data_IF_298761787223
#
_entry.id   IF_298761787223
#
_cell.length_a   1.000
_cell.length_b   1.000
_cell.length_c   1.000
_cell.angle_alpha   90.00
_cell.angle_beta   90.00
_cell.angle_gamma   90.00
#
_symmetry.space_group_name_H-M   'P 1'
#
loop_
_entity.id
_entity.type
_entity.pdbx_description
1 polymer ?
#
# COMPACT_ATOMS: atom_id res chain seq x y z
N UNK A 1 13.22 14.22 -54.42
CA UNK A 1 14.20 14.68 -53.13
C UNK A 1 14.48 14.24 -51.93
N UNK A 2 15.53 13.38 -52.15
CA UNK A 2 15.49 12.22 -50.56
C UNK A 2 15.27 13.54 -49.40
N UNK A 3 13.99 13.76 -48.59
CA UNK A 3 13.59 14.50 -47.39
C UNK A 3 15.32 14.50 -46.54
N UNK A 4 15.72 15.87 -46.08
CA UNK A 4 16.59 15.92 -45.24
C UNK A 4 16.39 15.12 -43.87
N UNK A 5 17.15 14.46 -43.04
CA UNK A 5 16.98 14.20 -41.33
C UNK A 5 17.20 15.51 -40.85
N UNK A 6 16.65 15.69 -39.98
CA UNK A 6 16.50 16.89 -38.82
C UNK A 6 16.46 16.20 -37.71
N UNK A 7 16.97 16.72 -36.60
CA UNK A 7 16.79 16.28 -35.14
C UNK A 7 17.15 17.44 -34.19
N UNK A 8 17.45 17.38 -32.95
CA UNK A 8 17.37 18.34 -32.05
C UNK A 8 18.91 17.80 -31.27
N UNK A 9 18.67 16.36 -31.38
CA UNK A 9 19.77 15.63 -30.57
C UNK A 9 20.65 14.64 -31.58
N UNK A 10 22.32 14.72 -31.36
CA UNK A 10 22.62 13.90 -32.25
C UNK A 10 23.75 12.91 -31.71
N UNK A 11 24.44 12.17 -32.00
CA UNK A 11 25.51 11.12 -31.35
C UNK A 11 26.36 11.45 -32.60
N UNK A 12 27.58 11.71 -32.59
CA UNK A 12 29.03 11.45 -32.39
C UNK A 12 29.63 10.70 -32.48
N UNK A 13 30.61 9.44 -33.29
CA UNK A 13 30.93 8.55 -32.74
C UNK A 13 32.45 8.29 -33.76
N UNK A 14 33.77 8.19 -33.59
CA UNK A 14 34.92 8.71 -34.42
C UNK A 14 36.17 7.92 -33.16
N UNK A 15 36.89 7.13 -33.67
CA UNK A 15 38.08 6.63 -33.36
C UNK A 15 39.28 7.50 -33.01
N UNK A 16 40.10 7.26 -32.27
CA UNK A 16 41.25 8.36 -31.89
C UNK A 16 42.23 8.15 -32.93
N UNK A 17 42.60 7.60 -33.77
CA UNK A 17 43.36 7.29 -35.04
C UNK A 17 43.17 8.23 -35.66
N UNK A 18 41.34 8.65 -36.11
CA UNK A 18 40.79 9.29 -37.46
C UNK A 18 40.43 10.83 -36.98
N UNK A 19 40.37 10.84 -35.62
CA UNK A 19 40.15 11.94 -34.70
C UNK A 19 40.59 13.09 -35.72
N UNK A 20 39.47 13.91 -36.52
CA UNK A 20 40.49 15.35 -37.43
C UNK A 20 40.70 16.42 -36.38
N UNK A 21 40.55 16.36 -35.22
CA UNK A 21 41.34 17.12 -34.00
C UNK A 21 41.22 17.21 -32.85
N UNK A 22 42.40 17.00 -31.95
CA UNK A 22 42.81 16.95 -30.62
C UNK A 22 41.96 16.77 -29.60
N UNK A 23 42.03 16.28 -28.57
CA UNK A 23 41.07 16.29 -27.31
C UNK A 23 40.97 17.46 -27.44
N UNK A 24 41.21 18.66 -26.61
CA UNK A 24 41.43 19.77 -26.69
C UNK A 24 40.51 20.81 -27.38
N UNK A 25 40.86 20.37 -28.67
CA UNK A 25 40.38 20.88 -29.56
C UNK A 25 38.59 20.44 -29.98
N UNK A 26 38.62 19.09 -29.40
CA UNK A 26 37.33 19.21 -29.48
C UNK A 26 36.28 19.37 -28.28
N UNK A 27 36.52 20.08 -27.19
CA UNK A 27 35.95 20.74 -26.32
C UNK A 27 35.40 22.15 -26.66
N UNK A 28 36.98 22.93 -26.93
CA UNK A 28 36.51 24.23 -28.04
C UNK A 28 35.69 23.85 -28.95
N UNK A 29 35.56 23.24 -29.71
CA UNK A 29 34.48 22.99 -30.74
C UNK A 29 33.36 23.05 -30.10
N UNK A 30 32.79 21.91 -29.46
CA UNK A 30 31.89 21.70 -28.73
C UNK A 30 31.61 23.21 -27.87
N UNK A 31 32.03 24.19 -27.39
CA UNK A 31 31.59 25.24 -26.51
C UNK A 31 31.32 25.86 -27.75
N UNK A 32 31.79 26.30 -29.04
CA UNK A 32 31.52 27.03 -29.69
C UNK A 32 30.57 26.19 -30.89
N UNK A 33 30.00 25.37 -30.44
CA UNK A 33 28.88 24.80 -31.30
C UNK A 33 27.46 25.63 -31.77
N UNK A 34 27.21 26.24 -30.60
CA UNK A 34 25.99 26.88 -30.21
C UNK A 34 24.69 25.47 -29.67
N UNK A 35 25.61 24.87 -29.47
CA UNK A 35 24.42 23.26 -28.51
C UNK A 35 24.27 23.77 -27.36
N UNK A 36 22.42 23.81 -26.41
CA UNK A 36 22.55 23.70 -25.70
C UNK A 36 23.04 22.89 -24.17
N UNK A 37 23.46 21.74 -24.68
CA UNK A 37 23.69 20.59 -24.03
C UNK A 37 24.86 20.32 -24.76
N UNK A 38 26.08 19.53 -23.69
CA UNK A 38 26.91 18.29 -24.76
C UNK A 38 27.88 17.53 -23.69
N UNK A 39 27.95 16.39 -23.89
CA UNK A 39 28.89 15.76 -23.52
C UNK A 39 29.43 14.79 -24.29
N UNK A 40 30.53 13.94 -23.80
CA UNK A 40 31.02 13.40 -24.64
C UNK A 40 32.62 12.51 -23.19
N UNK A 41 32.56 11.29 -23.73
CA UNK A 41 33.45 10.61 -23.03
C UNK A 41 34.27 9.53 -24.32
N UNK A 42 35.79 8.99 -23.91
CA UNK A 42 36.76 8.07 -24.51
C UNK A 42 35.94 6.53 -23.89
N UNK A 43 35.64 5.95 -25.17
CA UNK A 43 35.42 4.47 -24.69
C UNK A 43 36.92 3.85 -24.82
N UNK A 44 37.47 3.37 -24.11
CA UNK A 44 39.17 2.84 -23.90
C UNK A 44 38.74 1.53 -23.30
N UNK A 45 37.86 0.77 -22.81
CA UNK A 45 37.84 -0.58 -22.22
C UNK A 45 36.43 -1.42 -22.72
N UNK A 46 36.29 -0.88 -23.86
CA UNK A 46 35.07 -1.46 -24.75
C UNK A 46 35.38 -3.02 -25.43
N UNK A 47 34.63 -3.88 -25.69
CA UNK A 47 34.54 -5.67 -25.79
C UNK A 47 33.57 -5.79 -26.61
N UNK A 48 34.16 -6.32 -28.15
CA UNK A 48 33.16 -7.13 -29.03
C UNK A 48 32.43 -7.80 -28.34
N UNK A 49 31.42 -8.28 -29.70
CA UNK A 49 30.80 -9.55 -29.13
C UNK A 49 31.62 -10.95 -29.38
N UNK A 50 33.24 -11.19 -29.99
CA UNK A 50 34.08 -11.80 -30.02
C UNK A 50 34.92 -11.76 -28.73
N UNK A 51 34.91 -11.10 -27.85
CA UNK A 51 35.79 -11.10 -26.78
C UNK A 51 37.31 -10.08 -27.03
N UNK A 52 37.20 -9.53 -28.40
CA UNK A 52 37.93 -8.77 -28.70
C UNK A 52 38.24 -7.15 -28.22
N UNK A 53 39.38 -6.59 -27.58
CA UNK A 53 39.03 -5.04 -27.56
C UNK A 53 38.76 -3.84 -28.84
N UNK A 54 37.77 -3.47 -28.75
CA UNK A 54 37.22 -2.61 -29.30
C UNK A 54 38.53 -1.07 -29.79
N UNK A 55 38.33 -0.81 -30.70
CA UNK A 55 39.45 0.46 -30.59
C UNK A 55 39.28 1.77 -29.59
N UNK A 56 40.14 2.53 -29.03
CA UNK A 56 39.39 3.69 -28.50
C UNK A 56 38.96 4.25 -28.85
N UNK A 57 37.44 4.93 -29.34
CA UNK A 57 36.80 6.05 -29.97
C UNK A 57 36.22 7.23 -28.94
N UNK A 58 35.77 7.75 -29.32
CA UNK A 58 34.78 9.37 -28.63
C UNK A 58 33.73 9.08 -29.06
N UNK A 59 32.67 8.90 -28.06
CA UNK A 59 31.12 9.41 -28.28
C UNK A 59 30.84 10.47 -27.92
N UNK A 60 30.40 11.46 -28.70
CA UNK A 60 29.89 13.11 -27.99
C UNK A 60 28.19 12.94 -28.44
N UNK A 61 27.42 12.93 -27.30
CA UNK A 61 26.38 13.55 -27.45
C UNK A 61 25.96 15.25 -27.47
N UNK A 62 25.33 14.97 -28.37
CA UNK A 62 24.67 17.00 -28.30
C UNK A 62 23.51 17.56 -28.53
N UNK A 63 23.37 18.47 -28.47
CA UNK A 63 21.59 19.01 -27.94
C UNK A 63 21.44 20.65 -28.54
N UNK A 64 20.55 20.47 -29.60
CA UNK A 64 20.32 21.99 -29.91
C UNK A 64 18.84 22.31 -29.84
N UNK A 65 18.46 23.13 -29.54
CA UNK A 65 17.59 24.28 -29.23
C UNK A 65 16.73 24.11 -30.39
N UNK A 66 17.22 24.57 -31.46
CA UNK A 66 16.49 24.08 -33.33
C UNK A 66 16.94 23.28 -33.29
N UNK A 67 16.33 22.44 -34.16
CA UNK A 67 16.39 20.99 -35.12
C UNK A 67 17.82 21.46 -36.26
N UNK A 68 18.65 20.50 -36.35
CA UNK A 68 19.98 20.88 -37.56
C UNK A 68 19.74 19.73 -38.31
N UNK A 69 20.17 19.61 -39.43
CA UNK A 69 20.86 18.48 -40.56
C UNK A 69 22.16 18.23 -39.68
N UNK A 70 22.17 16.48 -40.30
CA UNK A 70 23.47 15.51 -39.97
C UNK A 70 24.92 16.97 -40.74
N UNK A 71 24.73 17.28 -41.77
CA UNK A 71 25.54 17.97 -42.60
C UNK A 71 25.92 19.05 -42.05
N UNK A 72 25.34 19.58 -40.73
CA UNK A 72 25.45 21.13 -40.27
C UNK A 72 26.11 20.03 -39.35
N UNK A 73 26.03 19.63 -38.29
CA UNK A 73 26.69 19.28 -37.48
C UNK A 73 28.05 18.82 -37.65
N UNK A 74 28.18 17.70 -39.24
CA UNK A 74 29.34 17.03 -39.11
C UNK A 74 30.71 18.51 -39.25
N UNK A 75 30.07 19.68 -39.71
CA UNK A 75 31.12 20.90 -39.56
C UNK A 75 31.89 21.64 -38.55
N UNK A 76 30.94 21.13 -37.28
CA UNK A 76 31.90 21.71 -35.99
C UNK A 76 32.75 20.19 -35.65
N UNK A 77 32.54 18.95 -36.16
CA UNK A 77 34.04 18.30 -36.06
C UNK A 77 34.78 18.29 -36.91
N UNK A 78 34.76 18.80 -37.97
CA UNK A 78 35.33 18.83 -39.61
C UNK A 78 35.31 17.40 -40.20
N UNK A 79 34.30 16.18 -40.13
CA UNK A 79 34.41 15.22 -39.93
C UNK A 79 33.37 14.70 -41.12
N UNK A 80 33.27 13.88 -41.91
CA UNK A 80 32.26 13.30 -42.59
C UNK A 80 31.07 12.50 -41.85
N UNK A 81 29.74 12.96 -42.69
CA UNK A 81 28.42 12.97 -42.11
C UNK A 81 27.65 11.55 -41.73
N UNK A 82 28.48 10.66 -42.00
CA UNK A 82 28.62 9.04 -41.80
C UNK A 82 28.95 8.79 -40.16
N UNK A 83 29.66 9.80 -39.27
CA UNK A 83 29.72 9.66 -38.40
C UNK A 83 29.18 10.15 -37.61
N UNK A 84 27.98 10.54 -37.94
CA UNK A 84 26.94 11.52 -36.77
C UNK A 84 25.42 11.44 -37.11
N UNK A 85 25.35 10.77 -36.19
CA UNK A 85 23.85 9.79 -35.89
C UNK A 85 22.79 10.98 -35.12
N UNK A 86 21.76 10.88 -36.00
CA UNK A 86 20.24 11.82 -35.06
C UNK A 86 20.06 11.01 -34.37
N UNK A 87 19.98 11.27 -33.54
CA UNK A 87 19.34 10.52 -32.05
C UNK A 87 17.25 10.92 -31.78
N UNK A 88 16.71 9.78 -32.02
CA UNK A 88 15.93 10.02 -32.06
C UNK A 88 14.94 9.78 -30.71
N UNK A 89 15.80 9.38 -29.67
CA UNK A 89 15.23 9.08 -28.38
C UNK A 89 14.97 10.77 -27.56
N UNK A 90 14.76 10.48 -25.79
CA UNK A 90 15.32 10.96 -25.41
C UNK A 90 16.48 11.48 -25.05
N UNK A 91 16.87 12.68 -25.13
CA UNK A 91 17.65 13.12 -24.80
C UNK A 91 18.64 12.27 -23.44
N UNK A 92 18.23 11.99 -22.31
CA UNK A 92 18.66 11.50 -21.19
C UNK A 92 19.13 9.65 -21.27
N UNK A 93 18.56 9.28 -22.42
CA UNK A 93 18.82 7.84 -23.29
C UNK A 93 20.34 8.12 -23.76
N UNK A 94 20.67 9.30 -24.17
CA UNK A 94 22.03 9.86 -24.74
C UNK A 94 22.80 9.74 -24.20
N UNK A 95 22.64 10.33 -22.96
CA UNK A 95 23.19 10.86 -21.51
C UNK A 95 24.03 9.39 -20.87
N UNK A 96 22.81 8.34 -20.87
CA UNK A 96 23.07 7.43 -20.35
C UNK A 96 24.02 5.99 -21.02
N UNK A 97 23.72 6.30 -22.52
CA UNK A 97 24.27 5.60 -23.69
C UNK A 97 26.10 5.61 -23.22
N UNK A 98 26.33 7.18 -22.77
CA UNK A 98 27.62 7.80 -22.96
C UNK A 98 28.48 6.76 -21.43
N UNK A 99 28.03 6.32 -20.95
CA UNK A 99 28.29 5.43 -19.54
C UNK A 99 27.90 3.88 -19.54
N UNK A 100 27.07 3.42 -21.01
CA UNK A 100 26.30 2.18 -21.01
C UNK A 100 25.50 1.92 -19.97
N UNK A 101 24.88 3.12 -19.19
CA UNK A 101 23.39 2.77 -18.56
C UNK A 101 22.43 2.41 -19.26
N UNK A 102 22.46 1.85 -20.17
CA UNK A 102 20.92 1.89 -21.48
C UNK A 102 20.75 0.27 -21.22
N UNK A 103 19.31 -0.19 -21.29
CA UNK A 103 18.79 -1.71 -21.62
C UNK A 103 19.74 -2.45 -22.07
N UNK A 104 20.10 -1.89 -23.06
CA UNK A 104 21.31 -3.02 -24.57
C UNK A 104 22.86 -2.98 -24.00
N UNK A 105 23.25 -2.11 -23.10
CA UNK A 105 24.72 -1.92 -22.87
C UNK A 105 24.57 -2.89 -21.32
N UNK A 106 23.86 -3.63 -21.09
CA UNK A 106 24.06 -3.92 -19.57
C UNK A 106 25.55 -5.47 -19.34
N UNK A 107 25.55 -5.69 -20.69
CA UNK A 107 26.62 -6.35 -20.62
C UNK A 107 28.06 -5.95 -20.50
N UNK A 108 28.36 -4.49 -20.93
CA UNK A 108 29.44 -3.90 -21.65
C UNK A 108 29.94 -3.33 -20.48
N UNK A 109 31.19 -2.92 -20.74
CA UNK A 109 31.42 -2.23 -19.29
C UNK A 109 30.82 -0.62 -19.13
N UNK A 110 30.66 -0.97 -17.89
CA UNK A 110 30.22 0.49 -17.28
C UNK A 110 31.53 1.61 -16.84
N UNK A 111 30.85 2.78 -17.78
CA UNK A 111 32.14 3.71 -17.08
C UNK A 111 31.47 4.70 -16.13
N UNK A 112 32.71 5.34 -15.27
CA UNK A 112 31.95 6.22 -14.47
C UNK A 112 31.73 7.42 -14.87
N UNK A 113 30.47 8.47 -14.37
CA UNK A 113 30.15 9.10 -14.68
C UNK A 113 31.13 10.33 -14.59
N UNK A 114 32.32 10.52 -13.80
CA UNK A 114 33.23 11.15 -13.69
C UNK A 114 34.29 11.35 -14.87
N UNK A 115 34.01 9.97 -15.73
CA UNK A 115 34.53 9.79 -16.86
C UNK A 115 34.27 11.11 -18.22
N UNK A 116 33.31 11.37 -17.60
CA UNK A 116 32.26 12.32 -18.98
C UNK A 116 33.01 13.64 -18.87
N UNK A 117 33.31 14.29 -19.82
CA UNK A 117 33.60 15.89 -20.15
C UNK A 117 32.09 16.27 -20.76
N UNK A 118 31.20 17.59 -20.04
CA UNK A 118 30.14 17.92 -20.46
C UNK A 118 30.12 19.42 -20.11
N UNK A 119 29.19 20.38 -20.76
CA UNK A 119 28.57 21.63 -20.31
C UNK A 119 28.13 21.78 -19.49
N UNK A 120 28.02 20.58 -18.31
CA UNK A 120 26.55 20.98 -17.48
C UNK A 120 27.07 19.68 -16.37
N UNK A 121 26.99 19.85 -14.60
CA UNK A 121 26.98 18.79 -13.92
C UNK A 121 26.76 17.35 -14.72
N UNK A 122 27.22 16.55 -15.26
CA UNK A 122 26.69 15.11 -16.02
C UNK A 122 26.76 14.11 -14.06
N UNK A 123 27.41 14.22 -13.26
CA UNK A 123 27.18 12.95 -12.52
C UNK A 123 25.40 13.23 -11.95
N UNK A 124 25.13 14.86 -11.82
CA UNK A 124 23.88 15.27 -11.06
C UNK A 124 23.17 14.51 -12.16
N UNK A 125 22.75 14.55 -13.19
CA UNK A 125 22.23 14.62 -14.43
C UNK A 125 21.78 13.18 -14.32
N UNK A 126 22.95 12.71 -14.46
CA UNK A 126 22.60 10.96 -14.74
C UNK A 126 22.16 10.37 -12.80
N UNK A 127 22.30 11.04 -11.93
CA UNK A 127 21.74 10.33 -10.79
C UNK A 127 19.95 10.95 -10.66
N UNK A 128 19.92 12.01 -11.44
CA UNK A 128 18.08 12.55 -11.31
C UNK A 128 17.64 11.49 -12.40
N UNK A 129 18.11 11.05 -13.38
CA UNK A 129 17.51 9.68 -14.36
C UNK A 129 17.95 8.83 -14.04
N UNK A 130 18.89 8.29 -12.85
CA UNK A 130 18.51 6.82 -12.26
C UNK A 130 17.79 7.16 -11.10
N UNK A 131 17.39 8.13 -10.36
CA UNK A 131 15.97 7.84 -9.68
C UNK A 131 15.07 8.15 -9.93
N UNK A 132 15.00 8.94 -11.67
CA UNK A 132 13.26 9.05 -12.02
C UNK A 132 13.34 7.19 -12.66
N UNK A 133 14.25 6.34 -12.88
CA UNK A 133 13.72 4.60 -13.74
C UNK A 133 13.31 3.99 -12.68
N UNK A 134 13.71 4.27 -11.02
CA UNK A 134 13.30 3.69 -10.02
C UNK A 134 12.16 3.99 -9.69
N UNK A 135 11.25 5.01 -10.14
CA UNK A 135 9.88 5.02 -9.44
C UNK A 135 8.89 4.47 -10.68
N UNK A 136 7.82 3.69 -10.29
CA UNK A 136 6.94 3.08 -11.03
C UNK A 136 6.05 4.08 -12.11
N UNK A 137 5.92 3.41 -13.20
CA UNK A 137 5.29 4.06 -14.28
C UNK A 137 3.88 4.37 -13.60
N UNK A 138 2.77 5.39 -13.85
CA UNK A 138 1.81 5.74 -13.85
C UNK A 138 0.71 4.94 -14.40
N UNK A 139 1.00 3.73 -15.34
CA UNK A 139 0.45 2.59 -15.74
C UNK A 139 0.75 1.43 -14.60
N UNK A 140 1.85 1.49 -14.17
CA UNK A 140 2.48 0.57 -12.99
C UNK A 140 1.44 0.95 -11.16
N UNK A 141 1.42 2.31 -11.65
CA UNK A 141 0.61 2.38 -9.83
C UNK A 141 -1.00 1.91 -10.31
N UNK A 142 -1.22 2.71 -11.48
CA UNK A 142 -2.92 1.50 -11.94
C UNK A 142 -2.87 0.59 -11.32
N UNK A 143 -2.32 -0.44 -12.07
CA UNK A 143 -2.11 -1.62 -11.70
C UNK A 143 -2.11 -2.22 -10.32
N UNK A 144 -0.97 -1.65 -9.42
CA UNK A 144 -1.32 -2.00 -8.04
C UNK A 144 -2.08 -1.40 -7.02
N UNK A 145 -2.79 -0.67 -7.54
CA UNK A 145 -4.15 0.13 -6.81
C UNK A 145 -5.05 -0.75 -7.58
N UNK A 146 -5.49 -1.26 -8.79
CA UNK A 146 -6.43 -2.33 -8.86
C UNK A 146 -5.79 -3.73 -8.39
N UNK A 147 -4.67 -4.19 -8.27
CA UNK A 147 -4.46 -5.21 -7.61
C UNK A 147 -5.00 -5.48 -6.18
N UNK A 148 -4.31 -4.35 -4.98
CA UNK A 148 -5.07 -3.66 -3.64
C UNK A 148 -6.59 -3.92 -3.95
N UNK A 149 -7.27 -3.61 -5.15
CA UNK A 149 -8.75 -3.17 -4.79
C UNK A 149 -9.66 -4.69 -5.07
N UNK A 150 -8.65 -5.90 -6.15
CA UNK A 150 -9.15 -7.22 -5.67
C UNK A 150 -8.35 -7.89 -4.63
N UNK A 151 -8.10 -7.38 -3.42
CA UNK A 151 -7.37 -7.99 -2.54
C UNK A 151 -6.36 -9.17 -2.67
N UNK A 152 -5.81 -8.29 -4.24
CA UNK A 152 -4.40 -9.34 -3.69
C UNK A 152 -3.19 -9.00 -3.32
N UNK A 153 -3.39 -7.51 -2.83
CA UNK A 153 -2.09 -6.76 -2.23
C UNK A 153 -2.83 -6.57 -1.01
N UNK A 154 -1.75 -5.92 0.09
CA UNK A 154 -2.14 -5.43 1.32
C UNK A 154 -1.85 -3.61 0.86
N UNK A 155 -2.15 -3.19 1.95
CA UNK A 155 -2.17 -1.66 1.87
C UNK A 155 -1.13 -1.43 1.90
N UNK A 156 -0.19 -2.46 3.05
CA UNK A 156 1.27 -2.08 3.47
C UNK A 156 2.29 -2.36 2.13
N UNK A 157 2.10 -3.14 0.82
CA UNK A 157 2.54 -3.81 0.25
C UNK A 157 2.43 -2.75 -0.85
N UNK A 158 0.87 -2.14 -1.28
CA UNK A 158 1.06 -1.32 -1.89
C UNK A 158 1.54 0.07 -1.66
N UNK A 159 1.64 0.88 -0.43
CA UNK A 159 2.90 1.85 0.10
C UNK A 159 4.25 1.26 0.03
N UNK A 160 4.42 0.48 0.05
CA UNK A 160 6.04 0.09 -0.71
C UNK A 160 6.54 -0.41 -1.95
N UNK A 161 5.33 -0.59 -2.80
CA UNK A 161 5.35 -0.43 -3.88
C UNK A 161 5.01 1.13 -4.42
N UNK A 162 4.73 1.86 -4.35
CA UNK A 162 3.88 3.57 -4.91
C UNK A 162 4.81 4.47 -4.26
N UNK A 163 4.73 4.11 -2.90
CA UNK A 163 5.46 4.85 -2.02
C UNK A 163 4.00 6.04 -1.20
N UNK A 164 4.53 6.92 -0.67
CA UNK A 164 3.64 7.75 0.97
C UNK A 164 3.07 8.75 -0.70
N UNK A 165 3.79 9.48 -1.37
CA UNK A 165 4.00 10.48 -1.88
C UNK A 165 2.82 9.88 -3.06
N UNK A 166 2.61 8.39 -3.51
CA UNK A 166 1.67 8.59 -4.23
C UNK A 166 0.38 7.93 -3.60
N UNK A 167 0.54 7.50 -2.88
CA UNK A 167 -1.07 6.90 -1.79
C UNK A 167 -1.43 8.66 -1.16
N UNK A 168 -0.20 9.36 -0.99
CA UNK A 168 -1.16 10.97 -0.37
C UNK A 168 -1.69 11.23 -1.84
N UNK A 169 -1.51 11.20 -3.06
CA UNK A 169 -2.00 11.59 -4.27
C UNK A 169 -3.48 11.06 -4.82
N UNK A 170 -3.24 9.49 -4.28
CA UNK A 170 -4.72 8.53 -4.35
C UNK A 170 -5.27 8.26 -3.42
N UNK A 171 -5.28 9.41 -2.50
CA UNK A 171 -6.03 9.24 -1.59
C UNK A 171 -7.73 8.93 -0.99
N UNK A 172 -8.14 9.96 -1.73
CA UNK A 172 -9.46 9.89 -2.70
C UNK A 172 -10.40 8.49 -2.99
N UNK A 173 -9.50 7.83 -3.79
CA UNK A 173 -9.92 6.68 -4.54
C UNK A 173 -9.80 5.51 -3.69
N UNK A 174 -8.55 5.83 -3.04
CA UNK A 174 -8.26 4.35 -1.78
C UNK A 174 -9.60 4.53 -0.96
N UNK A 175 -9.74 5.51 -0.28
CA UNK A 175 -10.73 5.65 1.13
C UNK A 175 -11.98 5.06 0.09
N UNK A 176 -12.39 5.72 -1.10
CA UNK A 176 -13.68 4.66 -1.48
C UNK A 176 -13.08 3.45 -1.89
N UNK A 177 -11.94 2.56 -2.36
CA UNK A 177 -12.24 1.61 -2.48
C UNK A 177 -12.15 0.58 -1.67
N UNK A 178 -11.86 1.40 0.21
CA UNK A 178 -11.83 0.62 1.28
C UNK A 178 -13.46 0.81 1.66
N UNK A 179 -14.29 1.67 1.06
CA UNK A 179 -15.11 1.69 1.83
C UNK A 179 -16.23 0.31 0.96
N UNK A 180 -16.27 0.77 -0.07
CA UNK A 180 -16.54 -0.74 -0.66
C UNK A 180 -16.25 -1.73 -0.71
N UNK A 181 -14.93 -2.21 -0.19
CA UNK A 181 -14.50 -3.64 0.15
C UNK A 181 -14.85 -3.41 1.60
N UNK A 182 -15.42 -2.88 2.52
CA UNK A 182 -15.89 -2.83 3.54
C UNK A 182 -17.29 -3.37 3.57
N UNK A 183 -17.80 -2.66 2.56
CA UNK A 183 -19.58 -3.03 2.46
C UNK A 183 -19.74 -4.47 1.61
N UNK A 184 -18.23 -4.89 0.71
CA UNK A 184 -18.31 -6.26 0.59
C UNK A 184 -18.39 -7.29 1.60
N UNK A 185 -17.70 -7.00 2.59
CA UNK A 185 -16.90 -7.86 3.57
C UNK A 185 -18.10 -8.10 4.86
N UNK A 186 -19.18 -6.86 4.68
CA UNK A 186 -19.93 -6.84 5.75
C UNK A 186 -21.56 -8.17 5.00
N UNK A 187 -21.82 -7.63 3.41
CA UNK A 187 -22.64 -8.15 2.93
C UNK A 187 -22.05 -9.81 2.94
N UNK A 188 -21.33 -9.70 2.72
CA UNK A 188 -20.86 -11.36 2.89
C UNK A 188 -21.06 -12.12 4.17
N UNK A 189 -20.38 -10.95 5.51
CA UNK A 189 -20.37 -11.72 6.60
C UNK A 189 -22.06 -12.02 7.23
N UNK A 190 -23.10 -10.91 6.72
CA UNK A 190 -24.42 -10.92 6.76
C UNK A 190 -25.12 -12.50 6.02
N UNK A 191 -24.30 -13.10 5.17
CA UNK A 191 -24.49 -14.05 4.49
C UNK A 191 -24.29 -15.23 5.69
N UNK A 192 -22.97 -15.17 6.06
CA UNK A 192 -22.40 -16.66 6.51
C UNK A 192 -22.52 -16.24 8.00
N UNK A 193 -23.16 -15.48 8.45
CA UNK A 193 -23.40 -15.47 9.69
C UNK A 193 -25.12 -15.31 10.01
N UNK A 194 -25.92 -15.73 9.05
CA UNK A 194 -27.63 -15.54 9.04
C UNK A 194 -27.58 -16.72 10.00
N UNK A 195 -28.83 -16.13 10.61
CA UNK A 195 -29.44 -17.29 11.78
C UNK A 195 -28.36 -17.50 13.14
N UNK A 196 -27.44 -16.58 13.15
CA UNK A 196 -26.41 -16.86 14.68
C UNK A 196 -26.86 -15.63 15.34
N UNK A 197 -26.42 -15.34 16.77
CA UNK A 197 -26.68 -14.52 17.45
C UNK A 197 -24.88 -14.11 17.98
N UNK A 198 -25.03 -12.33 17.81
CA UNK A 198 -23.43 -11.91 18.21
C UNK A 198 -23.18 -12.45 19.83
N UNK A 199 -22.51 -12.99 20.33
CA UNK A 199 -21.82 -12.99 21.88
C UNK A 199 -21.43 -12.18 22.14
N UNK A 200 -22.18 -11.31 24.03
CA UNK A 200 -21.36 -10.12 24.33
C UNK A 200 -20.85 -10.67 25.80
N UNK A 201 -19.55 -10.96 25.81
CA UNK A 201 -19.07 -11.16 26.89
C UNK A 201 -19.05 -9.96 28.41
N UNK A 202 -19.38 -9.75 29.55
CA UNK A 202 -19.25 -8.99 30.42
C UNK A 202 -18.44 -9.28 31.42
N UNK A 203 -16.95 -9.14 30.47
CA UNK A 203 -16.50 -9.30 31.78
C UNK A 203 -15.79 -8.50 33.15
N UNK A 204 -16.04 -8.30 34.17
CA UNK A 204 -16.21 -7.08 35.28
C UNK A 204 -15.42 -7.73 36.40
N UNK A 205 -15.14 -7.00 37.43
CA UNK A 205 -13.94 -7.32 38.57
C UNK A 205 -13.06 -5.97 38.84
N UNK A 206 -12.67 -6.23 39.94
CA UNK A 206 -11.09 -4.93 40.83
C UNK A 206 -10.74 -4.57 39.31
N UNK A 207 -10.05 -3.26 39.66
CA UNK A 207 -8.92 -2.84 38.27
C UNK A 207 -8.12 -3.03 38.66
N UNK A 208 -6.98 -3.96 37.14
CA UNK A 208 -6.00 -3.95 38.00
C UNK A 208 -5.24 -5.96 37.66
N UNK A 209 -6.95 -6.60 38.23
CA UNK A 209 -6.98 -8.04 38.20
C UNK A 209 -6.56 -8.27 36.82
N UNK A 210 -6.28 -7.82 35.91
CA UNK A 210 -6.42 -8.69 34.32
C UNK A 210 -6.73 -8.95 33.60
N UNK A 211 -7.99 -8.18 33.48
CA UNK A 211 -8.97 -8.34 32.55
C UNK A 211 -9.27 -8.54 31.21
N UNK A 212 -8.62 -7.20 30.81
CA UNK A 212 -7.77 -6.97 29.50
C UNK A 212 -6.92 -8.10 29.01
N UNK A 213 -5.89 -8.27 29.94
CA UNK A 213 -4.34 -9.38 29.52
C UNK A 213 -5.48 -10.31 29.41
N UNK A 214 -6.57 -11.12 29.86
CA UNK A 214 -6.89 -12.06 30.30
C UNK A 214 -7.79 -12.38 28.34
N UNK A 215 -8.43 -11.21 28.33
CA UNK A 215 -9.02 -11.60 26.49
C UNK A 215 -7.92 -11.40 25.62
N UNK A 216 -7.28 -10.37 25.75
CA UNK A 216 -6.22 -10.28 24.75
C UNK A 216 -5.22 -11.47 24.49
N UNK A 217 -5.11 -12.46 25.95
CA UNK A 217 -4.32 -14.05 25.66
C UNK A 217 -5.13 -15.11 25.07
N UNK A 218 -6.65 -14.87 25.31
CA UNK A 218 -7.46 -15.90 24.36
C UNK A 218 -7.79 -15.29 22.77
N UNK A 219 -7.91 -14.42 22.18
CA UNK A 219 -8.17 -13.74 21.21
C UNK A 219 -6.47 -13.92 20.61
N UNK A 220 -5.62 -13.67 20.85
CA UNK A 220 -4.31 -13.78 20.02
C UNK A 220 -4.02 -15.27 20.00
N UNK A 221 -4.12 -16.24 20.51
CA UNK A 221 -4.19 -17.50 20.66
C UNK A 221 -4.77 -18.07 19.45
N UNK A 222 -6.16 -17.39 19.44
CA UNK A 222 -7.82 -18.20 18.57
C UNK A 222 -7.79 -16.92 17.27
N UNK A 223 -7.63 -15.85 17.81
CA UNK A 223 -7.87 -15.63 16.55
C UNK A 223 -7.43 -14.22 16.50
N UNK A 224 -5.61 -14.37 15.81
CA UNK A 224 -4.61 -13.33 15.98
C UNK A 224 -5.11 -12.21 15.31
N UNK A 225 -5.31 -12.24 14.25
CA UNK A 225 -5.55 -11.58 13.01
C UNK A 225 -6.99 -10.83 12.67
N UNK A 226 -8.09 -11.36 13.62
CA UNK A 226 -9.61 -11.17 13.31
C UNK A 226 -10.19 -10.59 14.92
N UNK A 227 -9.51 -9.72 15.75
CA UNK A 227 -9.59 -9.04 16.79
C UNK A 227 -9.44 -7.58 16.96
N UNK A 228 -9.84 -6.43 17.05
CA UNK A 228 -9.39 -5.44 17.68
C UNK A 228 -9.78 -5.53 19.07
N UNK A 229 -9.14 -4.14 19.96
CA UNK A 229 -9.09 -3.62 21.20
C UNK A 229 -9.17 -2.14 21.39
N UNK A 230 -10.58 -1.73 21.76
CA UNK A 230 -11.16 -0.35 21.49
C UNK A 230 -11.02 0.17 22.67
N UNK A 231 -9.70 0.94 23.15
CA UNK A 231 -9.49 1.96 24.33
C UNK A 231 -10.00 3.43 25.01
N UNK A 232 -10.01 3.94 23.41
CA UNK A 232 -10.60 5.23 23.80
C UNK A 232 -12.00 5.45 23.81
N UNK A 233 -12.21 6.27 25.23
CA UNK A 233 -13.62 6.81 25.44
C UNK A 233 -14.25 7.45 24.49
N UNK A 234 -13.80 8.41 23.83
CA UNK A 234 -14.16 8.79 22.59
C UNK A 234 -14.70 8.26 21.07
N UNK A 235 -13.99 7.25 21.11
CA UNK A 235 -13.75 6.86 19.58
C UNK A 235 -13.79 5.72 19.62
N UNK A 236 -14.45 4.50 20.33
CA UNK A 236 -14.24 2.66 20.11
C UNK A 236 -13.67 2.53 18.59
N UNK A 237 -14.66 2.62 17.84
CA UNK A 237 -14.63 1.86 16.51
C UNK A 237 -13.74 2.63 15.57
N UNK A 238 -12.86 4.01 15.78
CA UNK A 238 -11.95 4.33 14.45
C UNK A 238 -10.78 3.00 14.08
N UNK A 239 -10.84 2.52 15.06
CA UNK A 239 -9.59 1.97 14.27
C UNK A 239 -10.06 0.04 14.18
N UNK A 240 -11.61 0.12 14.09
CA UNK A 240 -12.22 -1.08 13.45
C UNK A 240 -12.31 -0.95 11.97
N UNK A 241 -11.62 -2.48 11.41
CA UNK A 241 -11.28 -2.52 10.03
C UNK A 241 -12.70 -3.67 9.70
N UNK A 242 -13.65 -4.11 10.21
CA UNK A 242 -14.49 -4.99 10.45
C UNK A 242 -13.67 -6.58 11.11
N UNK A 243 -13.36 -6.45 12.07
CA UNK A 243 -13.17 -7.93 12.14
C UNK A 243 -14.55 -8.31 13.29
N UNK A 244 -13.85 -9.93 13.16
CA UNK A 244 -14.92 -10.60 13.72
C UNK A 244 -14.99 -10.69 15.36
N UNK A 245 -14.07 -10.28 15.90
CA UNK A 245 -14.19 -10.16 17.47
C UNK A 245 -13.61 -8.57 17.87
N UNK A 246 -14.39 -7.89 18.50
CA UNK A 246 -14.33 -6.71 18.96
C UNK A 246 -14.11 -6.61 20.62
N UNK A 247 -13.24 -6.13 20.93
CA UNK A 247 -12.82 -5.59 22.46
C UNK A 247 -13.43 -4.37 23.08
N UNK A 248 -14.26 -3.69 23.70
CA UNK A 248 -14.53 -2.90 24.44
C UNK A 248 -14.11 -2.34 25.50
N UNK A 249 -12.80 -2.56 25.54
CA UNK A 249 -11.87 -2.05 26.60
C UNK A 249 -12.24 -1.17 27.67
N UNK A 250 -12.05 -1.32 29.27
CA UNK A 250 -12.17 -0.34 30.28
C UNK A 250 -14.05 0.00 30.21
N UNK A 251 -14.82 -0.12 29.83
CA UNK A 251 -15.98 0.66 29.58
C UNK A 251 -16.77 1.17 31.07
N UNK A 252 -17.14 2.49 30.96
CA UNK A 252 -17.59 3.38 31.99
C UNK A 252 -18.98 3.47 31.52
N UNK A 253 -19.89 4.08 32.71
CA UNK A 253 -20.93 4.24 32.96
C UNK A 253 -21.14 5.84 31.95
N UNK A 254 -21.96 5.70 31.19
CA UNK A 254 -21.73 7.23 29.79
C UNK A 254 -20.49 7.35 28.86
N UNK A 255 -19.63 6.41 28.80
CA UNK A 255 -19.11 6.00 27.51
C UNK A 255 -20.04 6.09 26.62
N UNK A 256 -20.83 5.23 26.50
CA UNK A 256 -22.53 5.45 25.56
C UNK A 256 -23.60 6.30 26.09
N UNK A 257 -24.28 7.06 25.46
CA UNK A 257 -25.93 6.69 25.76
C UNK A 257 -26.12 5.34 25.87
N UNK A 258 -27.24 4.75 26.65
CA UNK A 258 -27.59 3.40 27.31
C UNK A 258 -28.28 3.07 26.19
N UNK A 259 -29.70 3.53 25.28
CA UNK A 259 -29.86 3.23 24.75
C UNK A 259 -28.84 2.69 23.16
N UNK A 260 -28.06 3.72 22.69
CA UNK A 260 -27.02 2.94 22.12
C UNK A 260 -26.16 2.28 22.47
N UNK A 261 -26.00 1.75 23.54
CA UNK A 261 -25.06 0.30 24.57
C UNK A 261 -25.68 -0.67 23.71
N UNK A 262 -27.53 -0.34 23.91
CA UNK A 262 -28.58 -1.50 23.98
C UNK A 262 -28.49 -2.10 22.49
N UNK A 263 -28.21 -1.01 21.73
CA UNK A 263 -28.30 -1.33 20.22
C UNK A 263 -27.25 -1.85 19.91
N UNK A 264 -26.10 -1.33 20.08
CA UNK A 264 -24.78 -1.66 20.18
C UNK A 264 -24.74 -3.57 20.28
N UNK A 265 -24.83 -3.75 21.66
CA UNK A 265 -25.08 -4.75 22.25
C UNK A 265 -26.09 -5.77 21.74
N UNK A 266 -27.05 -5.90 20.88
CA UNK A 266 -28.43 -6.36 20.26
C UNK A 266 -27.57 -7.65 19.63
N UNK A 267 -27.94 -8.98 20.39
CA UNK A 267 -27.84 -10.41 20.26
C UNK A 267 -28.11 -10.81 18.41
N UNK A 268 -29.31 -10.76 18.24
CA UNK A 268 -29.97 -10.80 17.13
C UNK A 268 -29.65 -9.87 16.30
N UNK A 269 -29.73 -8.52 16.24
CA UNK A 269 -29.34 -7.52 15.28
C UNK A 269 -27.91 -7.50 14.30
N UNK A 270 -27.74 -8.29 13.86
CA UNK A 270 -26.53 -8.67 12.73
C UNK A 270 -25.94 -7.59 11.90
N UNK A 271 -26.91 -6.72 11.28
CA UNK A 271 -26.83 -5.54 10.31
C UNK A 271 -27.15 -3.92 11.00
N UNK A 272 -25.97 -4.50 11.33
CA UNK A 272 -25.67 -2.81 11.91
C UNK A 272 -24.35 -2.24 12.23
N UNK A 273 -24.53 -0.70 12.29
CA UNK A 273 -23.26 0.05 12.38
C UNK A 273 -22.76 0.02 13.33
N UNK A 274 -21.67 0.54 13.95
CA UNK A 274 -20.72 0.77 15.09
C UNK A 274 -20.32 2.56 14.75
N UNK A 275 -20.65 3.32 15.99
CA UNK A 275 -20.46 4.82 16.24
C UNK A 275 -19.06 5.08 15.99
N UNK A 276 -18.76 5.71 15.12
CA UNK A 276 -17.21 6.53 14.87
C UNK A 276 -17.37 8.07 14.18
N UNK A 277 -16.46 8.38 14.36
CA UNK A 277 -16.62 10.59 14.23
C UNK A 277 -16.75 10.76 12.78
N UNK A 278 -16.26 10.07 11.98
CA UNK A 278 -16.45 10.68 10.25
C UNK A 278 -17.84 9.86 9.77
N UNK A 279 -17.78 8.68 10.00
CA UNK A 279 -18.56 7.63 8.90
C UNK A 279 -18.56 6.41 9.81
N UNK A 280 -19.66 6.13 10.33
CA UNK A 280 -20.59 4.24 10.68
C UNK A 280 -19.56 3.51 10.11
N UNK A 281 -19.12 2.62 10.82
CA UNK A 281 -18.59 1.36 10.73
C UNK A 281 -19.44 0.25 10.58
N UNK A 282 -19.59 -0.08 9.37
CA UNK A 282 -20.74 -1.70 9.02
C UNK A 282 -19.75 -3.13 10.13
N UNK A 283 -20.82 -3.42 11.01
CA UNK A 283 -20.32 -4.22 12.36
C UNK A 283 -20.20 -5.88 12.02
N UNK A 284 -19.10 -6.04 11.96
CA UNK A 284 -19.17 -7.74 11.23
C UNK A 284 -18.65 -8.37 12.79
N UNK A 285 -19.48 -8.55 14.09
CA UNK A 285 -19.36 -8.72 14.89
C UNK A 285 -20.05 -10.03 15.60
N UNK A 286 -19.30 -11.15 15.66
CA UNK A 286 -19.26 -12.29 16.08
C UNK A 286 -19.30 -12.48 17.67
N UNK A 287 -18.69 -12.02 18.33
CA UNK A 287 -18.24 -11.48 19.76
C UNK A 287 -17.75 -10.35 20.01
N UNK A 288 -18.42 -10.13 20.72
CA UNK A 288 -18.03 -8.47 21.97
C UNK A 288 -17.58 -8.78 23.41
N UNK A 289 -16.33 -8.59 23.34
CA UNK A 289 -15.98 -8.64 24.92
C UNK A 289 -15.67 -6.99 25.95
N UNK A 290 -16.52 -6.78 26.61
CA UNK A 290 -16.62 -5.75 27.73
C UNK A 290 -15.67 -6.22 28.64
N UNK A 291 -14.67 -5.13 29.26
CA UNK A 291 -13.79 -5.23 30.02
C UNK A 291 -14.66 -3.88 31.19
N UNK A 292 -14.78 -4.30 32.04
CA UNK A 292 -15.12 -3.33 33.11
C UNK A 292 -15.01 -3.33 34.52
N UNK A 293 -14.72 -2.44 35.17
CA UNK A 293 -14.66 -2.48 36.90
C UNK A 293 -16.22 -2.56 37.47
N UNK A 294 -17.26 -2.28 36.77
CA UNK A 294 -19.03 -2.71 37.35
C UNK A 294 -19.60 -3.59 37.39
N UNK A 295 -20.07 -4.49 37.73
CA UNK A 295 -21.05 -4.97 37.25
C UNK A 295 -22.46 -4.74 37.00
N UNK A 296 -22.85 -5.47 36.30
CA UNK A 296 -23.68 -5.06 34.64
C UNK A 296 -25.20 -4.32 35.70
N UNK A 297 -25.75 -4.16 36.88
CA UNK A 297 -26.27 -3.68 37.71
C UNK A 297 -26.15 -2.76 38.61
N UNK A 298 -24.61 -2.17 39.24
CA UNK A 298 -24.04 -1.32 39.03
C UNK A 298 -24.14 -0.30 38.31
N UNK A 299 -23.27 -0.81 36.97
CA UNK A 299 -23.04 -0.17 35.50
C UNK A 299 -24.32 -0.13 35.53
N UNK A 300 -25.56 -0.23 35.47
CA UNK A 300 -26.97 0.58 35.13
C UNK A 300 -27.58 1.36 35.85
N UNK A 301 -26.89 1.19 36.99
CA UNK A 301 -27.42 2.46 38.06
C UNK A 301 -26.92 3.68 38.02
N UNK A 302 -25.41 3.93 37.75
CA UNK A 302 -24.30 4.67 37.07
C UNK A 302 -24.58 5.60 35.35
N UNK A 303 -25.59 5.25 34.91
CA UNK A 303 -25.84 5.26 33.82
C UNK A 303 -26.75 6.17 33.75
N UNK A 304 -26.95 7.50 32.65
CA UNK A 304 -27.55 8.56 32.76
C UNK A 304 -28.93 8.04 31.64
N UNK A 305 -29.65 7.17 32.35
CA UNK A 305 -31.15 6.57 31.50
C UNK A 305 -32.28 8.14 31.70
N UNK A 306 -32.39 8.70 30.67
CA UNK A 306 -33.76 9.50 30.74
C UNK A 306 -34.94 8.72 30.88
N UNK A 307 -35.40 7.43 30.16
CA UNK A 307 -36.70 6.26 30.63
C UNK A 307 -35.88 5.37 30.90
N UNK A 308 -35.98 4.84 32.70
CA UNK A 308 -35.64 3.40 33.15
C UNK A 308 -36.36 2.68 32.62
N UNK A 309 -37.99 2.98 32.35
CA UNK A 309 -39.34 2.11 32.21
C UNK A 309 -38.57 1.52 30.88
N UNK A 310 -38.47 2.28 29.57
CA UNK A 310 -38.33 1.69 28.68
C UNK A 310 -36.84 0.87 28.51
N UNK A 311 -35.56 1.38 28.98
CA UNK A 311 -34.27 1.44 28.83
C UNK A 311 -33.80 0.53 30.28
N UNK A 312 -34.86 -0.38 30.48
CA UNK A 312 -34.35 -0.92 31.85
C UNK A 312 -33.29 -1.84 31.87
N UNK A 313 -32.59 -2.24 33.04
CA UNK A 313 -31.71 -3.00 33.56
C UNK A 313 -31.93 -4.90 32.27
N UNK A 314 -32.79 -4.75 32.70
CA UNK A 314 -33.70 -6.11 31.83
C UNK A 314 -33.33 -6.22 30.37
N UNK A 315 -33.48 -5.05 29.92
CA UNK A 315 -32.78 -4.74 28.22
C UNK A 315 -31.28 -4.98 28.24
N UNK A 316 -30.36 -4.83 29.10
CA UNK A 316 -29.05 -4.96 29.67
C UNK A 316 -28.63 -6.47 29.57
N UNK A 317 -29.56 -7.05 31.05
CA UNK A 317 -28.95 -8.29 31.30
C UNK A 317 -29.28 -10.05 30.04
N UNK A 318 -29.93 -9.47 29.24
CA UNK A 318 -30.76 -10.19 28.15
C UNK A 318 -29.61 -10.18 26.85
N UNK A 319 -29.05 -9.28 26.93
CA UNK A 319 -27.89 -9.20 25.74
C UNK A 319 -26.50 -9.54 25.99
N UNK A 320 -26.27 -9.59 27.54
CA UNK A 320 -24.91 -10.36 27.76
C UNK A 320 -24.68 -11.24 28.32
N UNK A 321 -23.63 -12.03 28.82
CA UNK A 321 -23.18 -12.89 29.48
C UNK A 321 -21.89 -12.58 30.64
N UNK A 322 -22.61 -12.33 31.94
CA UNK A 322 -21.92 -11.64 32.48
C UNK A 322 -20.81 -12.87 33.19
N UNK A 323 -19.77 -12.32 33.67
CA UNK A 323 -17.94 -13.34 34.22
C UNK A 323 -17.57 -12.36 35.27
N UNK A 324 -17.60 -12.64 36.33
CA UNK A 324 -16.73 -11.81 37.45
C UNK A 324 -15.49 -12.70 37.30
N UNK A 325 -14.55 -11.42 37.09
CA UNK A 325 -13.12 -12.20 37.51
C UNK A 325 -12.39 -11.71 38.61
N UNK A 326 -11.97 -12.68 39.15
CA UNK A 326 -11.43 -12.40 40.93
C UNK A 326 -9.97 -13.58 40.77
N UNK A 327 -9.18 -13.24 41.90
CA UNK A 327 -7.65 -13.33 41.87
C UNK A 327 -7.78 -15.37 41.76
N UNK A 328 -8.88 -15.79 42.39
CA UNK A 328 -8.88 -17.32 42.60
C UNK A 328 -9.51 -17.80 41.03
N UNK A 329 -10.21 -17.40 40.26
CA UNK A 329 -11.07 -17.74 38.90
C UNK A 329 -10.79 -17.59 37.75
N UNK A 330 -9.52 -16.76 37.72
CA UNK A 330 -8.62 -16.25 35.89
C UNK A 330 -8.71 -17.97 35.30
N UNK A 331 -8.60 -18.72 35.83
CA UNK A 331 -8.09 -20.18 35.02
C UNK A 331 -9.61 -20.71 34.71
N UNK A 332 -10.57 -20.55 35.38
CA UNK A 332 -11.87 -21.28 34.83
C UNK A 332 -12.35 -20.31 34.02
N UNK A 333 -12.36 -18.88 34.30
CA UNK A 333 -12.54 -17.66 33.41
C UNK A 333 -12.05 -18.19 32.22
N UNK A 334 -10.87 -18.29 32.05
CA UNK A 334 -10.15 -18.59 30.65
C UNK A 334 -10.76 -19.86 29.82
N UNK A 335 -10.57 -20.87 30.89
CA UNK A 335 -11.08 -21.99 30.43
C UNK A 335 -12.45 -21.92 29.68
N UNK A 336 -13.69 -21.40 30.38
CA UNK A 336 -14.84 -20.70 30.13
C UNK A 336 -15.04 -20.76 29.03
N UNK A 337 -14.43 -18.90 28.77
CA UNK A 337 -14.07 -18.56 27.23
C UNK A 337 -13.86 -19.29 25.91
N UNK A 338 -12.70 -20.18 26.22
CA UNK A 338 -11.80 -20.76 25.04
C UNK A 338 -13.31 -21.99 24.50
N UNK A 339 -13.56 -22.46 25.98
CA UNK A 339 -14.61 -23.13 25.86
C UNK A 339 -15.86 -22.73 24.83
N UNK A 340 -16.59 -22.03 25.31
CA UNK A 340 -17.77 -21.70 24.82
C UNK A 340 -17.35 -20.66 23.02
N UNK A 341 -16.46 -20.19 22.95
CA UNK A 341 -15.72 -19.79 21.61
C UNK A 341 -15.23 -20.94 20.25
N UNK A 342 -15.45 -22.11 21.16
CA UNK A 342 -14.61 -23.57 20.31
C UNK A 342 -16.51 -23.74 19.69
N UNK A 343 -17.25 -23.89 20.84
CA UNK A 343 -18.72 -24.20 20.65
C UNK A 343 -19.49 -23.15 20.00
N UNK A 344 -19.07 -22.13 19.47
CA UNK A 344 -19.76 -21.19 19.01
C UNK A 344 -18.75 -21.27 17.35
N UNK A 345 -17.68 -21.72 17.24
CA UNK A 345 -16.98 -21.93 16.14
C UNK A 345 -17.43 -23.36 15.44
N UNK A 346 -17.89 -24.04 15.95
CA UNK A 346 -18.22 -25.58 15.58
C UNK A 346 -19.57 -25.39 15.00
N UNK A 347 -20.39 -24.14 15.85
CA UNK A 347 -21.72 -24.35 15.66
C UNK A 347 -21.71 -23.24 14.05
N UNK A 348 -21.04 -22.45 14.35
CA UNK A 348 -20.86 -21.37 13.13
C UNK A 348 -20.36 -22.41 12.14
N UNK A 349 -19.64 -23.13 12.23
CA UNK A 349 -19.41 -24.27 10.63
C UNK A 349 -20.29 -25.26 10.28
N UNK A 350 -21.23 -25.64 11.02
CA UNK A 350 -21.82 -26.74 10.91
C UNK A 350 -23.83 -25.82 10.47
N UNK A 351 -24.01 -24.54 10.69
CA UNK A 351 -24.68 -23.99 9.98
C UNK A 351 -24.54 -23.34 8.87
N UNK A 352 -23.00 -23.21 8.22
CA UNK A 352 -22.52 -22.54 7.04
C UNK A 352 -22.50 -23.45 5.93
N UNK A 353 -22.12 -24.60 6.62
CA UNK A 353 -22.15 -25.76 5.76
C UNK A 353 -23.74 -26.51 5.47
N UNK A 354 -24.42 -26.00 5.83
CA UNK A 354 -26.03 -26.60 5.41
C UNK A 354 -26.70 -25.13 4.30
N UNK A 355 -25.94 -24.02 4.93
CA UNK A 355 -26.30 -23.04 3.95
C UNK A 355 -25.99 -23.31 2.66
N UNK A 356 -25.06 -23.52 2.42
CA UNK A 356 -23.85 -24.03 1.54
C UNK A 356 -25.13 -25.50 0.32
N UNK A 357 -24.93 -26.05 1.41
CA UNK A 357 -25.98 -27.27 0.78
C UNK A 357 -27.45 -27.39 0.10
N UNK A 358 -27.98 -26.26 0.71
CA UNK A 358 -29.41 -26.18 -0.01
C UNK A 358 -29.38 -24.58 -1.04
N UNK A 359 -28.17 -24.25 -1.18
CA UNK A 359 -28.04 -23.29 -2.79
C UNK A 359 -27.62 -23.69 -3.55
N UNK A 360 -26.78 -25.20 -3.76
CA UNK A 360 -26.66 -26.08 -4.64
C UNK A 360 -27.64 -26.88 -4.93
N UNK A 361 -28.63 -27.20 -3.98
CA UNK A 361 -29.73 -28.05 -4.94
C UNK A 361 -31.05 -27.35 -5.49
N UNK A 362 -30.72 -25.65 -5.65
CA UNK A 362 -31.93 -24.75 -6.02
C UNK A 362 -31.60 -24.72 -7.34
N UNK A 363 -29.81 -24.90 -8.03
CA UNK A 363 -29.41 -25.03 -9.11
C UNK A 363 -29.59 -26.04 -9.93
N UNK A 364 -30.01 -27.15 -9.35
CA UNK A 364 -29.88 -28.39 -10.31
C UNK A 364 -32.09 -28.94 -10.86
N UNK A 365 -32.62 -27.95 -10.95
CA UNK A 365 -34.14 -27.84 -11.10
C UNK A 365 -34.30 -26.77 -12.38
N UNK A 366 -33.86 -26.22 -13.51
CA UNK A 366 -33.98 -25.56 -14.35
C UNK A 366 -33.61 -25.99 -15.54
#
# INVERSE_FOLDING_TARGET
MKKKIRSHNFMYTQDLDHLPVSKDELKDRLEKSGAEEWAYILHDKDIDENGKKVRPHFHVMIHFRDAKTISRVSKIFNDHQQYIEAWHSIINNGFSYLIHETTNAKSKYHYDPQEVVASFNFEDKINEIRQKVKKPSRQAIDNFIDDYSNEEITKEELQDKIGVLEMAKHKTLLDHIEDILAYKNHQQFLKDFKGQKCKVYWIYGVSGIGKTKLVREILEKRHPEDFCILGSQRDHFQEYKGQGFVVINDLRPNDYDYGQLLTLLDPWEIDKMAPARYHDRYLNARAIYITTPYDPLSFYFECNIANQLVDSFEQLKRRIIPLQLTKNNINKVKHDLITDDKLSEATWKIKSQKNTSHADSDKSND
#
